data_IF_768656123658
#
_entry.id   IF_768656123658
#
_cell.length_a   1.000
_cell.length_b   1.000
_cell.length_c   1.000
_cell.angle_alpha   90.00
_cell.angle_beta   90.00
_cell.angle_gamma   90.00
#
_symmetry.space_group_name_H-M   'P 1'
#
loop_
_entity.id
_entity.type
_entity.pdbx_description
1 polymer ?
#
# COMPACT_ATOMS: atom_id res chain seq x y z
N UNK A 1 9.42 39.22 -12.49
CA UNK A 1 9.14 37.62 -11.44
C UNK A 1 9.05 36.62 -12.51
N UNK A 2 10.72 35.64 -12.14
CA UNK A 2 10.54 34.42 -12.54
C UNK A 2 10.07 33.35 -11.98
N UNK A 3 9.31 33.01 -12.06
CA UNK A 3 8.54 31.67 -11.64
C UNK A 3 9.23 30.87 -11.76
N UNK A 4 9.53 30.32 -10.73
CA UNK A 4 10.37 28.58 -10.64
C UNK A 4 9.90 27.88 -10.87
N UNK A 5 9.73 27.31 -12.13
CA UNK A 5 8.98 25.83 -12.54
C UNK A 5 9.82 25.04 -11.91
N UNK A 6 9.15 24.24 -10.52
CA UNK A 6 9.98 23.15 -10.17
C UNK A 6 10.30 22.35 -11.56
N UNK A 7 11.61 21.63 -11.38
CA UNK A 7 11.56 20.79 -12.63
C UNK A 7 10.69 19.70 -13.20
N UNK A 8 10.19 19.50 -13.93
CA UNK A 8 9.41 18.10 -14.28
C UNK A 8 10.38 17.02 -14.00
N UNK A 9 10.29 16.54 -13.07
CA UNK A 9 10.96 15.01 -12.41
C UNK A 9 10.51 14.36 -13.57
N UNK A 10 11.18 13.62 -14.90
CA UNK A 10 10.26 12.27 -15.20
C UNK A 10 9.91 11.52 -14.68
N UNK A 11 8.52 11.18 -15.35
CA UNK A 11 8.24 9.77 -14.62
C UNK A 11 9.02 8.39 -14.59
N UNK A 12 8.93 8.13 -13.42
CA UNK A 12 9.62 6.86 -13.92
C UNK A 12 8.58 6.16 -14.43
N UNK A 13 9.29 4.96 -15.66
CA UNK A 13 8.84 4.35 -16.38
C UNK A 13 8.25 3.32 -15.73
N UNK A 14 6.85 3.14 -16.30
CA UNK A 14 6.20 1.63 -15.91
C UNK A 14 6.29 0.53 -15.88
N UNK A 15 7.27 -0.11 -16.73
CA UNK A 15 8.33 -1.19 -16.68
C UNK A 15 8.94 -1.51 -15.36
N UNK A 16 9.09 0.40 -14.85
CA UNK A 16 10.06 -0.31 -13.49
C UNK A 16 9.68 -0.16 -12.66
N UNK A 17 8.43 0.64 -12.58
CA UNK A 17 7.43 0.69 -11.54
C UNK A 17 6.62 -1.17 -11.17
N UNK A 18 6.18 -1.52 -12.08
CA UNK A 18 5.08 -2.41 -12.19
C UNK A 18 5.47 -3.42 -11.36
N UNK A 19 6.67 -4.03 -11.50
CA UNK A 19 7.08 -4.61 -9.92
C UNK A 19 7.01 -4.88 -8.40
N UNK A 20 7.25 -3.39 -8.09
CA UNK A 20 6.84 -3.05 -7.15
C UNK A 20 5.39 -2.43 -6.87
N UNK A 21 4.27 -2.07 -7.94
CA UNK A 21 3.23 -2.00 -7.77
C UNK A 21 2.41 -3.36 -7.01
N UNK A 22 3.12 -4.42 -8.54
CA UNK A 22 2.43 -5.88 -8.57
C UNK A 22 2.52 -6.42 -6.97
N UNK A 23 3.34 -6.34 -6.60
CA UNK A 23 4.19 -6.62 -5.11
C UNK A 23 3.46 -6.09 -3.65
N UNK A 24 2.62 -4.99 -3.75
CA UNK A 24 2.50 -4.01 -3.25
C UNK A 24 0.88 -4.36 -2.94
N UNK A 25 0.17 -4.89 -4.40
CA UNK A 25 -1.39 -4.99 -4.60
C UNK A 25 -1.20 -6.42 -4.35
N UNK A 26 0.11 -7.21 -4.30
CA UNK A 26 -0.29 -8.86 -3.60
C UNK A 26 -0.55 -8.55 -2.10
N UNK A 27 0.35 -7.76 -1.21
CA UNK A 27 0.63 -7.90 -0.16
C UNK A 27 -0.45 -6.85 0.49
N UNK A 28 -1.22 -6.15 0.04
CA UNK A 28 -2.42 -5.52 0.34
C UNK A 28 -3.99 -6.71 -0.07
N UNK A 29 -3.95 -7.20 -1.20
CA UNK A 29 -4.29 -8.55 -0.90
C UNK A 29 -4.45 -9.24 0.23
N UNK A 30 -3.31 -9.99 0.73
CA UNK A 30 -3.53 -10.60 1.20
C UNK A 30 -3.59 -10.41 2.94
N UNK A 31 -3.29 -9.47 3.23
CA UNK A 31 -3.68 -8.16 4.36
C UNK A 31 -4.93 -7.93 4.32
N UNK A 32 -5.94 -7.49 3.48
CA UNK A 32 -7.15 -7.98 3.40
C UNK A 32 -7.74 -8.44 3.56
N UNK A 33 -7.74 -9.57 2.79
CA UNK A 33 -8.79 -10.79 3.53
C UNK A 33 -8.23 -11.72 4.20
N UNK A 34 -6.80 -11.47 5.12
CA UNK A 34 -6.71 -11.61 6.50
C UNK A 34 -7.85 -10.93 7.29
N UNK A 35 -7.44 -9.59 7.24
CA UNK A 35 -8.17 -8.46 8.44
C UNK A 35 -9.71 -9.21 8.08
N UNK A 36 -10.44 -9.18 6.89
CA UNK A 36 -11.68 -9.56 6.53
C UNK A 36 -12.36 -10.90 7.11
N UNK A 37 -11.24 -11.91 7.48
CA UNK A 37 -11.20 -13.28 8.26
C UNK A 37 -11.33 -12.51 9.72
N UNK A 38 -10.91 -11.78 10.33
CA UNK A 38 -10.90 -11.52 11.54
C UNK A 38 -11.94 -10.49 12.01
N UNK A 39 -12.42 -9.66 10.92
CA UNK A 39 -13.28 -8.35 11.40
C UNK A 39 -14.81 -8.32 11.40
N UNK A 40 -15.09 -9.46 9.78
CA UNK A 40 -15.73 -9.10 8.62
C UNK A 40 -15.46 -8.03 7.92
N UNK A 41 -16.18 -8.41 6.80
CA UNK A 41 -16.68 -7.17 5.28
C UNK A 41 -16.47 -5.87 6.18
N UNK A 42 -17.51 -5.44 7.33
CA UNK A 42 -17.99 -4.17 7.95
C UNK A 42 -16.71 -3.55 7.98
N UNK A 43 -16.13 -3.42 8.56
CA UNK A 43 -14.85 -3.22 9.25
C UNK A 43 -13.36 -3.02 8.16
N UNK A 44 -13.90 -3.85 7.28
CA UNK A 44 -12.85 -3.97 6.36
C UNK A 44 -13.29 -2.79 5.43
N UNK A 45 -14.55 -2.20 4.85
CA UNK A 45 -15.02 -1.49 4.21
C UNK A 45 -14.43 -0.07 4.93
N UNK A 46 -14.84 0.02 6.66
CA UNK A 46 -14.41 1.45 7.15
C UNK A 46 -12.65 1.56 6.82
N UNK A 47 -11.77 0.32 7.42
CA UNK A 47 -10.79 0.64 6.77
C UNK A 47 -10.41 1.60 5.13
N UNK A 48 -10.66 0.66 3.80
CA UNK A 48 -10.57 0.88 3.50
C UNK A 48 -11.29 2.56 2.61
N UNK A 49 -12.61 2.72 3.53
CA UNK A 49 -12.53 4.00 2.60
C UNK A 49 -11.97 4.90 3.88
N UNK A 50 -11.03 5.01 5.18
CA UNK A 50 -10.44 6.30 5.68
C UNK A 50 -9.27 5.81 4.81
N UNK A 51 -8.54 4.66 4.37
CA UNK A 51 -7.25 4.88 3.26
C UNK A 51 -7.83 5.71 2.22
N UNK A 52 -8.35 5.22 1.88
CA UNK A 52 -9.07 6.35 0.20
C UNK A 52 -9.19 7.72 0.61
N UNK A 53 -9.46 7.93 1.79
CA UNK A 53 -9.94 9.67 2.42
C UNK A 53 -8.24 9.99 2.55
N UNK A 54 -7.15 9.39 3.22
CA UNK A 54 -5.99 9.79 3.55
C UNK A 54 -5.31 9.76 2.01
N UNK A 55 -5.85 8.86 0.85
CA UNK A 55 -4.75 8.83 -0.16
C UNK A 55 -5.36 10.04 -0.90
N UNK A 56 -7.00 10.49 -1.06
CA UNK A 56 -7.05 11.76 -1.15
C UNK A 56 -6.30 12.70 -0.78
N UNK A 57 -6.65 12.92 0.19
CA UNK A 57 -5.65 14.11 1.09
C UNK A 57 -4.67 14.62 0.77
N UNK A 58 -3.64 13.34 0.93
CA UNK A 58 -2.06 13.69 0.18
C UNK A 58 -2.40 13.41 -1.23
N UNK A 59 -2.79 13.85 -2.34
CA UNK A 59 -3.13 14.22 -3.39
C UNK A 59 -2.65 13.04 -4.68
N UNK A 60 -2.39 11.30 -3.55
CA UNK A 60 -2.61 9.96 -4.21
C UNK A 60 -3.72 9.47 -5.51
N UNK A 61 -3.07 9.43 -6.29
CA UNK A 61 -3.90 8.54 -7.55
C UNK A 61 -4.56 6.95 -7.67
N UNK A 62 -4.26 6.44 -6.16
CA UNK A 62 -4.18 5.85 -5.31
C UNK A 62 -5.89 4.94 -4.82
N UNK A 63 -6.73 4.10 -5.55
CA UNK A 63 -8.11 4.09 -4.96
C UNK A 63 -7.99 2.41 -4.65
N UNK A 64 -8.17 1.91 -3.60
CA UNK A 64 -8.76 0.66 -2.53
C UNK A 64 -9.76 0.45 -2.84
N UNK A 65 -10.07 -0.89 -2.88
CA UNK A 65 -11.15 -1.68 -3.26
C UNK A 65 -11.03 -3.35 -2.41
N UNK A 66 -12.34 -3.32 -2.54
CA UNK A 66 -12.13 -5.16 -2.16
C UNK A 66 -12.26 -5.69 -3.19
N UNK A 67 -10.69 -6.61 -2.90
CA UNK A 67 -10.36 -7.33 -3.94
C UNK A 67 -9.78 -6.60 -5.05
N UNK A 68 -8.91 -5.70 -5.11
CA UNK A 68 -8.52 -4.62 -6.18
C UNK A 68 -7.69 -3.14 -5.78
N UNK A 69 -6.85 -3.10 -6.18
CA UNK A 69 -6.46 -1.69 -6.04
C UNK A 69 -6.10 -1.21 -7.33
N UNK A 70 -6.63 0.23 -7.47
CA UNK A 70 -6.75 1.25 -8.76
C UNK A 70 -5.49 2.11 -8.34
N UNK A 71 -3.76 1.89 -9.09
CA UNK A 71 -3.44 2.90 -8.65
C UNK A 71 -2.29 3.38 -10.15
N UNK A 72 -3.11 4.28 -10.34
CA UNK A 72 -2.51 5.67 -11.65
C UNK A 72 -1.53 6.61 -10.82
N UNK A 73 -1.07 6.70 -10.08
CA UNK A 73 -0.04 7.66 -9.20
C UNK A 73 1.40 7.12 -10.14
N UNK A 74 1.36 8.83 -10.60
CA UNK A 74 3.26 8.81 -11.37
C UNK A 74 3.91 8.91 -10.09
N UNK A 75 4.73 8.29 -10.19
CA UNK A 75 6.14 8.62 -9.13
C UNK A 75 7.27 9.07 -10.49
N UNK A 76 7.98 9.89 -9.06
CA UNK A 76 9.38 10.45 -10.02
C UNK A 76 10.42 9.17 -9.40
N UNK A 77 9.87 8.43 -8.71
CA UNK A 77 11.23 7.16 -8.16
C UNK A 77 10.63 6.18 -8.18
N UNK A 78 11.23 5.11 -7.76
CA UNK A 78 10.48 3.70 -7.06
C UNK A 78 10.69 3.83 -5.54
N UNK A 79 11.83 4.67 -4.79
CA UNK A 79 11.68 5.21 -3.46
C UNK A 79 10.60 5.93 -3.23
N UNK A 80 10.11 6.86 -4.12
CA UNK A 80 9.09 7.80 -4.06
C UNK A 80 7.66 7.05 -3.88
N UNK A 81 7.98 5.66 -5.06
CA UNK A 81 6.54 4.99 -4.32
C UNK A 81 6.50 3.90 -3.16
N UNK A 82 7.23 3.74 -2.72
CA UNK A 82 7.78 2.60 -1.74
C UNK A 82 7.15 3.36 -0.46
N UNK A 83 7.86 5.07 -0.78
CA UNK A 83 7.28 5.33 0.79
C UNK A 83 5.89 5.45 0.83
N UNK A 84 5.32 5.75 -0.41
CA UNK A 84 3.65 5.77 -0.78
C UNK A 84 3.32 5.07 0.13
N UNK A 85 3.33 3.33 -0.78
CA UNK A 85 3.35 2.12 -0.40
C UNK A 85 3.37 1.82 1.20
N UNK A 86 5.02 2.07 1.57
CA UNK A 86 4.68 1.91 3.28
C UNK A 86 4.13 2.86 4.22
N UNK A 87 3.84 4.14 3.64
CA UNK A 87 2.98 4.71 4.52
C UNK A 87 1.41 3.98 4.50
N UNK A 88 0.98 3.78 3.59
CA UNK A 88 -0.62 2.59 3.69
C UNK A 88 -0.45 1.64 3.83
N UNK A 89 0.94 0.65 3.98
CA UNK A 89 0.45 -0.67 4.98
C UNK A 89 0.67 -0.18 6.53
N UNK A 90 1.94 1.12 7.01
CA UNK A 90 1.48 1.54 7.88
C UNK A 90 0.18 2.03 8.59
N UNK A 91 -0.55 2.48 7.75
CA UNK A 91 -1.68 2.93 8.40
C UNK A 91 -2.76 1.97 8.26
N UNK A 92 -2.74 0.84 7.47
CA UNK A 92 -3.42 -0.49 7.60
C UNK A 92 -3.01 -0.89 9.46
N UNK A 93 -1.86 -0.82 9.68
CA UNK A 93 -1.29 -1.93 10.93
C UNK A 93 -1.37 -1.06 11.96
N UNK A 94 -1.63 0.56 11.68
CA UNK A 94 -2.49 1.42 13.26
C UNK A 94 -3.68 1.15 13.17
N UNK A 95 -4.82 0.98 12.30
CA UNK A 95 -5.73 0.40 11.99
C UNK A 95 -5.97 -0.64 12.93
N UNK A 96 -5.70 -1.66 11.95
CA UNK A 96 -5.82 -2.99 12.96
C UNK A 96 -5.25 -2.98 14.31
N UNK A 97 -4.33 -2.26 14.49
CA UNK A 97 -3.95 -2.40 15.87
C UNK A 97 -4.89 -1.73 16.91
N UNK A 98 -5.69 -1.06 16.27
CA UNK A 98 -6.50 -0.60 17.61
C UNK A 98 -8.02 -1.40 17.35
N UNK A 99 -8.71 -1.91 16.25
CA UNK A 99 -9.43 -2.74 16.16
C UNK A 99 -9.48 -4.28 16.56
N UNK A 100 -7.99 -5.00 16.47
CA UNK A 100 -7.59 -6.07 16.80
C UNK A 100 -6.82 -6.08 18.05
N UNK A 101 -6.38 -5.12 18.38
CA UNK A 101 -5.00 -5.38 18.96
C UNK A 101 -3.99 -5.91 18.00
N UNK A 102 -1.97 -5.49 18.98
CA UNK A 102 -1.25 -5.38 18.25
C UNK A 102 -0.62 -7.04 18.08
N UNK A 103 -1.08 -7.99 18.60
CA UNK A 103 -0.60 -9.00 19.00
C UNK A 103 -0.89 -9.76 17.73
N UNK A 104 -2.66 -9.67 17.56
CA UNK A 104 -2.99 -10.06 16.27
C UNK A 104 -2.81 -9.56 14.77
N UNK A 105 -2.91 -7.85 14.87
CA UNK A 105 -1.81 -7.42 13.89
C UNK A 105 -0.96 -7.94 13.51
N UNK A 106 0.14 -8.25 14.49
CA UNK A 106 1.63 -8.65 14.09
C UNK A 106 1.45 -9.96 12.98
N UNK A 107 0.21 -10.61 13.77
CA UNK A 107 -0.09 -12.21 13.04
C UNK A 107 -0.47 -12.17 11.51
N UNK A 108 -1.22 -10.96 11.94
CA UNK A 108 -2.31 -10.84 10.39
C UNK A 108 -0.79 -10.30 9.13
N UNK A 109 -0.06 -9.21 9.63
CA UNK A 109 1.39 -9.27 8.46
C UNK A 109 2.18 -10.53 8.54
N UNK A 110 2.65 -10.68 9.15
CA UNK A 110 3.37 -11.82 9.18
C UNK A 110 2.46 -13.41 8.76
N UNK A 111 1.14 -13.70 8.38
CA UNK A 111 0.51 -14.22 7.46
C UNK A 111 0.75 -13.67 6.32
N UNK A 112 0.27 -12.84 6.21
CA UNK A 112 0.04 -11.91 4.66
C UNK A 112 1.70 -11.75 4.11
N UNK A 113 2.77 -11.39 4.71
CA UNK A 113 3.82 -12.07 3.97
C UNK A 113 4.30 -13.40 3.39
N UNK A 114 3.96 -14.28 4.27
CA UNK A 114 4.01 -15.51 4.47
C UNK A 114 3.31 -16.10 3.17
N UNK A 115 2.12 -15.50 2.77
CA UNK A 115 1.22 -16.37 2.20
C UNK A 115 1.65 -15.47 0.27
N UNK A 116 2.60 -14.62 0.22
CA UNK A 116 3.28 -13.87 -0.35
C UNK A 116 4.61 -14.54 -1.55
N UNK A 117 4.30 -14.94 -2.78
CA UNK A 117 5.55 -15.78 -3.74
C UNK A 117 6.67 -14.81 -3.51
N UNK A 118 8.08 -15.52 -3.12
CA UNK A 118 8.99 -15.57 -2.70
C UNK A 118 9.72 -13.64 -3.89
N UNK A 119 9.34 -14.09 -4.78
CA UNK A 119 9.88 -12.77 -5.96
C UNK A 119 8.77 -11.29 -5.56
N UNK A 120 7.61 -11.68 -4.92
CA UNK A 120 6.50 -10.09 -4.85
C UNK A 120 7.56 -10.20 -2.95
N UNK A 121 8.45 -10.60 -2.27
CA UNK A 121 8.73 -10.43 -1.30
C UNK A 121 9.90 -9.79 -1.03
N UNK A 122 10.80 -10.07 -2.17
CA UNK A 122 12.36 -9.85 -2.18
C UNK A 122 12.06 -8.47 -2.98
N UNK A 123 11.18 -8.38 -3.66
CA UNK A 123 11.12 -7.09 -4.22
C UNK A 123 10.55 -6.13 -3.04
N UNK A 124 9.35 -6.22 -2.27
CA UNK A 124 9.24 -5.44 -1.04
C UNK A 124 10.24 -4.90 -0.14
N UNK A 125 11.23 -6.38 -0.06
CA UNK A 125 12.78 -5.77 0.85
C UNK A 125 13.30 -5.23 0.40
N UNK A 126 13.78 -5.16 -1.10
CA UNK A 126 14.71 -4.21 -2.27
C UNK A 126 14.90 -3.11 -2.19
N UNK A 127 12.95 -2.44 -1.88
CA UNK A 127 12.62 -1.29 -1.69
C UNK A 127 12.03 -0.57 -0.40
N UNK A 128 12.47 -1.44 0.32
CA UNK A 128 12.33 -1.19 1.67
C UNK A 128 10.74 -1.04 2.16
N UNK A 129 9.84 -1.66 1.57
CA UNK A 129 8.30 -1.20 1.91
C UNK A 129 7.71 -2.15 2.85
N UNK A 130 8.67 -3.44 3.54
CA UNK A 130 8.47 -3.71 4.37
C UNK A 130 9.27 -4.11 5.69
#
# INVERSE_FOLDING_TARGET
>A
MAWYRAPHLPALPEKELAPLRAAFVAVLGQLSQGYARLVGMGLLQVLLAELNRKAVGNGWQIRLKIGAVEDTQVFPSLTAAAGVYRQLLREISQHASMVVGLQMTDRLFREALDALPESARTVLQQYEVI
#
